data_IF_446693905454
#
_entry.id   IF_446693905454
#
_cell.length_a   1.000
_cell.length_b   1.000
_cell.length_c   1.000
_cell.angle_alpha   90.00
_cell.angle_beta   90.00
_cell.angle_gamma   90.00
#
_symmetry.space_group_name_H-M   'P 1'
#
loop_
_entity.id
_entity.type
_entity.pdbx_description
1 polymer ?
#
# COMPACT_ATOMS: atom_id res chain seq x y z
N UNK A 1 8.88 0.13 25.53
CA UNK A 1 8.29 0.90 25.50
C UNK A 1 9.17 1.76 24.15
N UNK A 2 10.38 1.32 23.73
CA UNK A 2 11.43 1.47 22.64
C UNK A 2 10.76 0.45 21.23
N UNK A 3 10.41 0.15 21.28
CA UNK A 3 9.70 -0.61 20.11
C UNK A 3 7.90 -0.19 19.93
N UNK A 4 7.44 0.16 20.79
CA UNK A 4 5.74 0.54 20.51
C UNK A 4 6.18 2.14 19.75
N UNK A 5 6.87 2.54 20.80
CA UNK A 5 7.15 4.19 20.11
C UNK A 5 7.43 3.94 18.46
N UNK A 6 8.18 3.31 17.84
CA UNK A 6 9.51 3.14 16.57
C UNK A 6 7.66 2.57 15.71
N UNK A 7 6.75 1.68 16.39
CA UNK A 7 5.82 1.34 15.66
C UNK A 7 4.73 2.44 15.52
N UNK A 8 4.34 3.22 16.31
CA UNK A 8 3.65 4.43 16.09
C UNK A 8 4.29 5.27 15.12
N UNK A 9 5.24 5.50 15.29
CA UNK A 9 6.05 6.35 13.92
C UNK A 9 5.90 5.58 12.61
N UNK A 10 5.88 4.54 12.50
CA UNK A 10 5.66 3.71 11.51
C UNK A 10 4.28 3.63 10.90
N UNK A 11 3.34 3.21 11.58
CA UNK A 11 2.15 3.87 11.54
C UNK A 11 1.84 5.31 10.93
N UNK A 12 2.48 6.07 11.97
CA UNK A 12 1.99 7.23 11.66
C UNK A 12 2.73 7.68 9.90
N UNK A 13 3.68 7.41 9.83
CA UNK A 13 4.58 7.51 8.41
C UNK A 13 4.36 6.65 7.29
N UNK A 14 3.28 5.63 7.68
CA UNK A 14 2.72 5.15 7.09
C UNK A 14 1.25 5.90 6.28
N UNK A 15 0.54 6.24 7.69
CA UNK A 15 -0.39 7.77 7.46
C UNK A 15 -0.67 8.36 6.47
N UNK A 16 0.80 9.37 7.13
CA UNK A 16 1.41 10.08 6.23
C UNK A 16 1.59 10.14 4.67
N UNK A 17 1.83 8.90 4.47
CA UNK A 17 1.57 8.19 2.64
C UNK A 17 0.70 8.21 2.02
N UNK A 18 -0.37 7.42 2.96
CA UNK A 18 -1.29 6.69 2.25
C UNK A 18 -2.75 7.91 2.39
N UNK A 19 -2.58 8.91 3.31
CA UNK A 19 -3.61 9.91 3.11
C UNK A 19 -3.11 10.77 1.87
N UNK A 20 -2.00 10.87 1.48
CA UNK A 20 -1.67 11.71 0.75
C UNK A 20 -2.02 11.39 -0.87
N UNK A 21 -1.85 9.50 -0.88
CA UNK A 21 -1.63 8.94 -2.28
C UNK A 21 -3.21 7.98 -2.18
N UNK A 22 -3.67 7.89 -1.18
CA UNK A 22 -4.62 7.48 -1.27
C UNK A 22 -4.74 5.87 -1.75
N UNK A 23 -3.81 5.17 -1.66
CA UNK A 23 -3.05 3.86 -0.98
C UNK A 23 -1.59 3.75 -0.48
N UNK A 24 -1.31 2.70 -0.27
CA UNK A 24 -0.26 2.07 0.17
C UNK A 24 0.26 1.82 1.59
N UNK A 25 -0.77 1.92 2.43
CA UNK A 25 -0.77 2.33 4.59
C UNK A 25 -0.27 0.90 3.97
N UNK A 26 -0.49 -0.28 3.67
CA UNK A 26 -0.04 -1.45 4.15
C UNK A 26 1.39 -2.13 3.62
N UNK A 27 1.74 -1.50 1.97
CA UNK A 27 2.97 -1.93 1.88
C UNK A 27 4.02 -0.84 2.28
N UNK A 28 3.94 0.42 2.85
CA UNK A 28 4.63 1.32 3.62
C UNK A 28 5.01 0.42 4.83
N UNK A 29 3.87 0.30 5.19
CA UNK A 29 3.99 -0.32 7.16
C UNK A 29 4.74 -1.63 6.93
N UNK A 30 4.23 -3.07 6.23
CA UNK A 30 4.95 -3.68 6.16
C UNK A 30 6.54 -4.11 5.89
N UNK A 31 6.36 -2.98 4.88
CA UNK A 31 8.30 -2.75 4.79
C UNK A 31 8.92 -2.22 5.61
N UNK A 32 8.42 -1.28 6.62
CA UNK A 32 9.04 -0.87 7.84
C UNK A 32 9.26 -1.73 8.66
N UNK A 33 8.08 -2.64 9.17
CA UNK A 33 8.45 -3.78 10.21
C UNK A 33 8.79 -5.03 9.68
N UNK A 34 8.96 -5.20 8.50
CA UNK A 34 10.40 -5.86 7.95
C UNK A 34 11.58 -5.49 8.23
N UNK A 35 12.03 -4.24 8.07
CA UNK A 35 13.45 -3.74 8.20
C UNK A 35 13.37 -3.27 9.41
N UNK A 36 12.67 -3.02 10.76
CA UNK A 36 12.86 -3.20 11.73
C UNK A 36 12.79 -4.95 12.50
N UNK A 37 12.96 -5.90 11.67
CA UNK A 37 12.94 -7.27 12.28
C UNK A 37 11.57 -7.94 12.68
N UNK A 38 10.75 -7.44 12.26
CA UNK A 38 8.84 -8.49 12.58
C UNK A 38 9.37 -9.53 11.52
N UNK A 39 8.93 -10.62 12.49
CA UNK A 39 8.48 -11.75 11.35
C UNK A 39 7.31 -11.18 10.06
N UNK A 40 7.73 -12.05 8.76
CA UNK A 40 6.19 -11.60 7.68
C UNK A 40 5.12 -11.32 8.21
N UNK A 41 4.41 -13.22 8.83
CA UNK A 41 3.39 -13.18 8.94
C UNK A 41 2.77 -12.61 10.04
N UNK A 42 3.25 -12.35 11.10
CA UNK A 42 3.05 -11.20 12.00
C UNK A 42 3.31 -9.84 11.86
N UNK A 43 4.24 -9.46 10.86
CA UNK A 43 4.29 -8.38 9.91
C UNK A 43 2.61 -7.39 9.89
N UNK A 44 2.42 -8.64 8.48
CA UNK A 44 0.63 -8.61 7.57
C UNK A 44 -0.08 -8.84 8.68
N UNK A 45 -0.30 -9.77 9.80
CA UNK A 45 -1.06 -10.04 10.72
C UNK A 45 -1.51 -8.20 11.64
N UNK A 46 -0.26 -7.70 12.37
CA UNK A 46 -0.47 -6.24 12.81
C UNK A 46 -1.02 -5.36 11.66
N UNK A 47 -0.70 -5.02 10.73
CA UNK A 47 -1.10 -4.30 9.58
C UNK A 47 -2.60 -4.13 9.29
N UNK A 48 -3.06 -5.32 9.06
CA UNK A 48 -4.25 -5.55 8.69
C UNK A 48 -5.29 -5.95 9.74
N UNK A 49 -5.08 -6.14 10.80
CA UNK A 49 -5.48 -5.59 12.42
C UNK A 49 -5.63 -4.44 12.21
N UNK A 50 -4.80 -3.18 12.20
CA UNK A 50 -4.54 -1.93 12.59
C UNK A 50 -5.60 -1.33 11.25
N UNK A 51 -5.59 -1.67 10.16
CA UNK A 51 -6.11 -1.08 8.83
C UNK A 51 -8.14 -1.35 9.40
N UNK A 52 -8.00 -2.98 10.00
CA UNK A 52 -9.60 -2.67 10.32
C UNK A 52 -10.38 -1.18 10.96
N UNK A 53 -9.64 -0.69 11.69
CA UNK A 53 -10.00 0.39 12.54
C UNK A 53 -9.64 1.35 11.58
N UNK A 54 -8.69 1.96 10.97
CA UNK A 54 -8.64 2.92 10.04
C UNK A 54 -9.03 2.57 8.73
N UNK A 55 -9.45 1.92 7.94
CA UNK A 55 -10.54 1.47 6.82
C UNK A 55 -11.78 2.05 7.30
N UNK A 56 -12.34 1.20 8.53
CA UNK A 56 -13.74 1.65 9.05
C UNK A 56 -14.04 3.26 9.27
N UNK A 57 -12.74 3.92 9.71
CA UNK A 57 -12.95 5.13 9.86
C UNK A 57 -12.63 6.22 8.83
N UNK A 58 -12.31 5.41 7.66
CA UNK A 58 -11.87 6.28 6.39
C UNK A 58 -13.30 5.57 5.41
N UNK A 59 -13.72 4.67 5.36
CA UNK A 59 -14.51 4.17 4.54
C UNK A 59 -16.15 4.86 5.01
N UNK A 60 -16.19 5.15 5.95
CA UNK A 60 -17.56 5.61 6.88
C UNK A 60 -17.26 7.21 6.32
N UNK A 61 -16.30 8.20 6.62
CA UNK A 61 -16.28 9.26 5.82
C UNK A 61 -16.53 9.37 4.50
N UNK A 62 -15.53 8.59 3.28
CA UNK A 62 -15.88 8.36 2.01
C UNK A 62 -17.46 8.17 1.95
N UNK A 63 -17.88 6.89 2.45
CA UNK A 63 -19.31 7.13 2.37
C UNK A 63 -20.31 7.88 2.86
N UNK A 64 -20.12 8.89 3.75
CA UNK A 64 -20.43 10.62 4.30
C UNK A 64 -20.65 11.25 3.03
N UNK A 65 -19.48 11.21 2.26
CA UNK A 65 -19.56 11.92 1.51
C UNK A 65 -19.48 11.72 -0.31
N UNK A 66 -20.27 10.53 -0.43
CA UNK A 66 -21.02 10.45 -1.63
C UNK A 66 -20.23 9.76 -2.48
N UNK A 67 -18.45 9.95 -2.15
CA UNK A 67 -17.29 8.62 -2.48
C UNK A 67 -17.08 7.33 -2.60
N UNK A 68 -18.73 6.59 -2.65
CA UNK A 68 -18.36 5.42 -2.43
C UNK A 68 -19.46 4.68 -3.73
N UNK A 69 -18.87 3.41 -4.54
CA UNK A 69 -20.10 2.60 -4.96
C UNK A 69 -20.25 1.63 -4.77
N UNK A 70 -21.48 1.01 -3.60
CA UNK A 70 -21.43 -0.23 -2.78
C UNK A 70 -21.20 -1.34 -3.93
N UNK A 71 -21.94 -0.85 -5.51
CA UNK A 71 -22.09 -2.45 -5.89
C UNK A 71 -20.51 -2.58 -6.77
N UNK A 72 -19.69 -1.56 -6.85
CA UNK A 72 -18.26 -1.81 -6.79
C UNK A 72 -17.44 -2.56 -5.65
N UNK A 73 -17.70 -2.22 -4.40
CA UNK A 73 -17.32 -2.35 -2.97
C UNK A 73 -17.75 -4.13 -3.09
N UNK A 74 -18.94 -4.19 -3.17
CA UNK A 74 -19.50 -5.66 -2.91
C UNK A 74 -18.71 -6.97 -3.82
N UNK A 75 -18.54 -6.32 -5.19
CA UNK A 75 -18.04 -6.83 -6.42
C UNK A 75 -16.55 -7.34 -6.33
N UNK A 76 -16.13 -5.93 -5.92
CA UNK A 76 -14.08 -6.75 -5.77
C UNK A 76 -13.81 -7.16 -4.21
N UNK A 77 -14.33 -6.06 -2.86
CA UNK A 77 -14.28 -6.60 -1.84
C UNK A 77 -14.37 -8.00 -0.93
N UNK A 78 -15.67 -8.44 -1.79
CA UNK A 78 -16.18 -9.89 -1.21
C UNK A 78 -15.03 -11.23 -1.66
N UNK A 79 -14.79 -10.88 -3.16
CA UNK A 79 -14.03 -12.06 -3.69
C UNK A 79 -12.57 -11.27 -3.17
N UNK A 80 -11.96 -10.02 -2.99
CA UNK A 80 -11.24 -9.50 -2.17
C UNK A 80 -10.79 -10.47 -1.06
N UNK A 81 -11.67 -10.91 0.14
CA UNK A 81 -11.97 -11.04 1.47
C UNK A 81 -11.69 -12.46 1.57
N UNK A 82 -12.31 -13.54 0.13
CA UNK A 82 -11.95 -14.52 0.02
C UNK A 82 -10.44 -14.84 -0.10
N UNK A 83 -9.80 -13.80 -1.32
CA UNK A 83 -8.20 -13.96 -1.89
C UNK A 83 -7.44 -13.57 -0.13
N UNK A 84 -7.85 -12.87 0.61
CA UNK A 84 -7.25 -12.19 1.51
C UNK A 84 -6.94 -13.31 2.98
N UNK A 85 -8.40 -13.99 2.97
CA UNK A 85 -8.10 -15.02 4.11
C UNK A 85 -6.87 -16.05 3.69
N UNK A 86 -7.07 -16.38 2.22
CA UNK A 86 -6.42 -17.43 1.35
C UNK A 86 -4.52 -16.78 1.35
N UNK A 87 -4.74 -15.84 1.05
CA UNK A 87 -3.43 -15.38 1.12
C UNK A 87 -2.62 -14.89 2.88
N UNK A 88 -3.21 -14.92 3.79
CA UNK A 88 -2.82 -15.15 5.37
C UNK A 88 -2.80 -16.16 5.63
N UNK A 89 -3.50 -17.15 5.20
CA UNK A 89 -3.39 -18.64 5.58
C UNK A 89 -2.47 -19.43 5.10
N UNK A 90 -1.74 -18.99 3.15
CA UNK A 90 -0.79 -19.15 2.79
C UNK A 90 0.67 -18.43 3.39
N UNK A 91 0.52 -17.34 3.95
CA UNK A 91 1.93 -17.04 4.46
C UNK A 91 1.93 -17.63 6.03
N UNK A 92 1.19 -17.39 6.10
CA UNK A 92 1.45 -18.55 7.77
C UNK A 92 1.87 -19.77 7.66
N UNK A 93 1.42 -20.60 6.30
CA UNK A 93 2.14 -21.96 6.67
C UNK A 93 2.99 -21.87 6.13
N UNK A 94 4.13 -20.84 5.61
CA UNK A 94 5.62 -20.45 4.94
C UNK A 94 6.12 -21.06 6.42
N UNK A 95 7.47 -21.55 6.31
CA UNK A 95 8.49 -20.70 7.03
C UNK A 95 9.08 -20.24 7.28
N UNK A 96 9.99 -19.44 8.20
CA UNK A 96 10.23 -18.26 8.63
C UNK A 96 11.13 -17.82 7.52
N UNK A 97 12.36 -18.54 7.09
CA UNK A 97 12.77 -18.39 5.89
C UNK A 97 12.67 -18.17 4.46
N UNK A 98 10.99 -18.76 4.02
CA UNK A 98 10.67 -18.47 2.86
C UNK A 98 9.61 -17.45 2.85
N UNK A 99 9.07 -17.00 4.13
CA UNK A 99 7.81 -15.66 4.02
C UNK A 99 8.65 -14.60 3.98
N UNK A 100 9.94 -14.26 4.23
CA UNK A 100 10.24 -12.77 4.05
C UNK A 100 10.94 -12.84 2.92
N UNK A 101 11.39 -13.62 2.36
CA UNK A 101 11.68 -13.34 0.89
C UNK A 101 10.70 -12.85 -0.27
N UNK A 102 9.44 -14.21 0.05
CA UNK A 102 8.44 -14.25 -0.62
C UNK A 102 7.65 -12.79 -0.45
N UNK A 103 7.29 -12.31 0.60
CA UNK A 103 6.90 -10.96 1.08
C UNK A 103 7.76 -9.83 0.64
N UNK A 104 8.96 -9.67 0.60
CA UNK A 104 9.98 -8.79 0.13
C UNK A 104 9.65 -8.85 -1.37
N UNK A 105 9.60 -10.04 -2.38
CA UNK A 105 9.43 -9.99 -3.62
C UNK A 105 8.37 -9.51 -4.29
N UNK A 106 7.20 -9.83 -3.35
CA UNK A 106 6.02 -8.75 -3.61
C UNK A 106 5.95 -7.18 -3.32
N UNK A 107 6.51 -6.70 -2.04
CA UNK A 107 7.05 -5.43 -1.81
C UNK A 107 7.71 -5.17 -2.95
N UNK A 108 9.09 -5.87 -3.44
CA UNK A 108 9.61 -5.01 -3.99
C UNK A 108 9.26 -4.73 -5.49
N UNK A 109 8.27 -5.92 -5.44
CA UNK A 109 7.32 -5.72 -7.21
C UNK A 109 6.32 -4.08 -7.02
N UNK A 110 5.63 -4.08 -6.07
CA UNK A 110 4.92 -3.00 -5.85
C UNK A 110 5.36 -2.14 -5.82
N UNK A 111 6.56 -1.89 -4.71
CA UNK A 111 7.08 -0.37 -4.77
C UNK A 111 7.61 0.25 -6.12
N UNK A 112 8.09 -0.99 -6.81
CA UNK A 112 8.65 -0.62 -8.50
C UNK A 112 7.66 -0.28 -9.11
N UNK A 113 6.67 -0.68 -8.96
CA UNK A 113 5.15 0.21 -9.69
C UNK A 113 4.87 1.13 -8.93
N UNK A 114 4.89 1.38 -7.75
CA UNK A 114 4.57 2.40 -7.20
C UNK A 114 5.56 3.67 -8.17
N UNK A 115 6.95 3.37 -7.94
CA UNK A 115 7.99 4.37 -8.25
C UNK A 115 7.72 4.76 -9.54
N UNK A 116 7.54 3.52 -10.34
CA UNK A 116 7.35 4.14 -12.19
C UNK A 116 6.07 4.38 -12.12
N UNK A 117 4.81 4.53 -11.47
CA UNK A 117 3.87 4.55 -11.85
C UNK A 117 3.70 6.61 -11.24
N UNK A 118 3.88 6.61 -10.19
CA UNK A 118 3.93 8.26 -9.71
C UNK A 118 4.96 9.14 -10.42
N UNK A 119 6.08 8.02 -11.21
CA UNK A 119 6.97 9.04 -11.95
C UNK A 119 6.61 9.70 -13.49
N UNK A 120 6.24 8.40 -13.94
CA UNK A 120 5.85 8.35 -15.25
C UNK A 120 4.35 8.95 -15.91
N UNK A 121 3.01 8.36 -14.99
CA UNK A 121 2.48 8.30 -15.87
C UNK A 121 1.08 9.36 -15.15
N UNK A 122 0.12 9.89 -15.83
CA UNK A 122 -0.67 11.00 -15.42
C UNK A 122 -1.80 10.12 -15.28
N UNK A 123 -3.00 10.54 -14.75
CA UNK A 123 -4.64 10.17 -14.55
C UNK A 123 -5.56 9.53 -16.56
N UNK A 124 -5.50 8.60 -16.57
CA UNK A 124 -6.36 8.38 -17.59
C UNK A 124 -7.24 8.86 -17.69
N UNK A 125 -7.61 8.80 -18.97
CA UNK A 125 -9.11 9.73 -19.44
C UNK A 125 -9.76 8.55 -19.88
N UNK A 126 -10.84 8.11 -19.57
CA UNK A 126 -11.78 7.01 -20.18
C UNK A 126 -13.15 7.09 -20.62
N UNK A 127 -13.59 6.09 -20.40
CA UNK A 127 -14.89 5.46 -21.04
C UNK A 127 -15.70 6.02 -19.45
N UNK A 128 -16.25 6.82 -19.08
CA UNK A 128 -16.90 7.25 -17.91
C UNK A 128 -18.59 7.18 -17.76
N UNK A 129 -18.86 6.35 -17.02
CA UNK A 129 -20.63 6.17 -16.56
C UNK A 129 -20.71 4.90 -17.68
N UNK A 130 -19.87 4.14 -17.61
CA UNK A 130 -20.17 2.51 -18.10
C UNK A 130 -19.88 1.47 -17.25
N UNK A 131 -21.04 0.44 -16.77
CA UNK A 131 -20.81 -0.04 -15.38
C UNK A 131 -19.27 -1.45 -15.09
N UNK A 132 -18.78 -1.03 -14.10
CA UNK A 132 -17.63 -1.77 -14.11
C UNK A 132 -18.48 -3.63 -13.82
N UNK A 133 -17.76 -4.58 -14.61
CA UNK A 133 -18.63 -5.97 -14.53
C UNK A 133 -18.02 -6.99 -13.37
N UNK A 134 -19.05 -7.49 -13.26
CA UNK A 134 -18.32 -8.59 -11.93
C UNK A 134 -17.22 -9.40 -13.05
N UNK A 135 -17.30 -9.76 -13.76
CA UNK A 135 -16.05 -10.46 -14.72
C UNK A 135 -15.04 -10.20 -14.39
N UNK A 136 -14.82 -8.63 -14.25
CA UNK A 136 -13.30 -8.14 -13.85
C UNK A 136 -12.80 -7.36 -12.69
N UNK A 137 -14.01 -7.20 -12.03
CA UNK A 137 -13.96 -7.16 -10.53
C UNK A 137 -13.77 -8.04 -9.39
N UNK A 138 -14.45 -9.16 -9.81
CA UNK A 138 -14.37 -10.61 -8.77
C UNK A 138 -12.96 -11.42 -8.86
N UNK A 139 -12.32 -10.97 -10.17
CA UNK A 139 -10.97 -11.91 -10.45
C UNK A 139 -10.01 -10.94 -9.90
N UNK A 140 -10.10 -9.47 -10.21
CA UNK A 140 -9.07 -8.37 -9.70
C UNK A 140 -9.29 -8.13 -8.08
N UNK A 141 -10.41 -8.88 -7.47
CA UNK A 141 -10.34 -8.49 -5.95
C UNK A 141 -9.77 -10.27 -5.74
N UNK A 142 -9.87 -10.90 -6.08
CA UNK A 142 -9.58 -12.40 -5.43
C UNK A 142 -7.90 -12.24 -5.66
N UNK A 143 -7.49 -11.90 -6.59
CA UNK A 143 -5.78 -11.84 -6.95
C UNK A 143 -5.11 -10.57 -6.03
N UNK A 144 -5.70 -9.46 -5.76
CA UNK A 144 -5.45 -8.37 -4.88
C UNK A 144 -5.64 -8.75 -3.96
N UNK A 145 -6.26 -9.21 -2.83
CA UNK A 145 -6.55 -9.56 -1.32
C UNK A 145 -5.61 -10.48 -1.51
N UNK A 146 -5.37 -11.70 -2.42
CA UNK A 146 -4.29 -13.04 -2.12
C UNK A 146 -3.13 -12.00 -2.05
N UNK A 147 -2.47 -11.13 -2.93
CA UNK A 147 -1.05 -10.24 -2.59
C UNK A 147 -1.27 -9.51 -2.03
N UNK A 148 -2.39 -8.60 -1.21
CA UNK A 148 -2.42 -7.87 -0.05
C UNK A 148 -2.25 -8.64 0.92
N UNK A 149 -2.53 -9.79 1.40
CA UNK A 149 -2.60 -10.59 2.67
C UNK A 149 -1.14 -11.17 2.67
N UNK A 150 -0.60 -12.13 1.42
CA UNK A 150 0.84 -12.47 1.62
C UNK A 150 1.97 -11.12 1.70
N UNK A 151 2.05 -10.46 0.60
CA UNK A 151 2.50 -9.08 0.56
C UNK A 151 2.32 -8.18 2.21
N UNK A 152 1.25 -8.01 2.87
CA UNK A 152 1.22 -7.31 3.80
C UNK A 152 1.01 -5.62 3.14
N UNK A 153 0.42 -6.00 1.81
CA UNK A 153 -0.25 -4.54 1.39
C UNK A 153 -0.07 -4.75 0.03
N UNK A 154 -1.02 -4.39 -0.77
CA UNK A 154 -1.55 -4.54 -2.39
C UNK A 154 -2.92 -4.18 -2.42
N UNK A 155 -3.71 -3.92 -1.85
CA UNK A 155 -5.23 -3.70 -1.94
C UNK A 155 -5.48 -2.42 -2.94
N UNK A 156 -4.98 -1.70 -2.15
CA UNK A 156 -4.57 -0.06 -2.71
C UNK A 156 -3.73 -0.35 -4.35
N UNK A 157 -2.57 -0.86 -4.18
CA UNK A 157 -1.76 -0.33 -5.66
C UNK A 157 -2.40 -1.19 -6.20
N UNK A 158 -2.57 -2.54 -6.08
CA UNK A 158 -3.61 -3.08 -7.07
C UNK A 158 -4.85 -2.71 -7.26
N UNK A 159 -5.81 -2.90 -7.22
CA UNK A 159 -7.20 -2.33 -7.21
C UNK A 159 -7.34 -1.03 -7.62
N UNK A 160 -6.99 0.20 -7.21
CA UNK A 160 -7.21 1.46 -7.38
C UNK A 160 -6.75 2.04 -8.69
N UNK A 161 -5.47 1.58 -8.95
CA UNK A 161 -4.90 1.81 -10.49
C UNK A 161 -5.79 0.87 -11.83
N UNK A 162 -5.85 -0.53 -11.12
CA UNK A 162 -6.72 -1.35 -12.57
C UNK A 162 -7.78 -0.63 -12.43
N UNK A 163 -9.13 -0.12 -11.62
CA UNK A 163 -10.21 0.00 -11.90
C UNK A 163 -10.14 1.87 -12.58
N UNK A 164 -9.29 2.91 -12.49
CA UNK A 164 -8.68 3.84 -12.77
C UNK A 164 -8.64 3.99 -14.70
N UNK A 165 -7.62 2.73 -14.69
CA UNK A 165 -7.54 2.50 -16.17
C UNK A 165 -8.56 1.97 -16.85
N UNK A 166 -9.49 1.68 -16.15
CA UNK A 166 -10.94 1.21 -16.53
C UNK A 166 -11.16 2.51 -17.64
N UNK A 167 -11.25 3.66 -16.72
CA UNK A 167 -11.90 4.68 -16.89
C UNK A 167 -13.37 4.66 -16.81
N UNK A 168 -13.64 4.06 -16.18
CA UNK A 168 -15.25 4.06 -15.87
C UNK A 168 -15.87 4.31 -14.82
N UNK A 169 -15.46 5.13 -13.81
CA UNK A 169 -15.76 5.52 -12.70
C UNK A 169 -14.83 6.56 -12.12
N UNK A 170 -15.32 7.60 -11.80
CA UNK A 170 -14.54 9.31 -11.21
C UNK A 170 -14.05 8.72 -10.34
N UNK A 171 -12.75 9.17 -10.54
CA UNK A 171 -11.40 8.84 -9.54
C UNK A 171 -11.53 8.90 -7.84
N UNK A 172 -12.51 9.87 -7.54
CA UNK A 172 -13.02 9.78 -5.89
C UNK A 172 -13.51 8.92 -5.33
N UNK A 173 -14.58 8.40 -6.38
CA UNK A 173 -15.30 6.79 -6.40
C UNK A 173 -14.29 5.64 -6.31
N UNK A 174 -13.64 5.59 -6.92
CA UNK A 174 -12.69 4.62 -7.35
C UNK A 174 -11.70 4.45 -6.23
N UNK A 175 -11.37 5.74 -5.19
CA UNK A 175 -10.68 5.72 -4.07
C UNK A 175 -11.62 5.23 -2.66
N UNK A 176 -12.67 6.09 -2.71
CA UNK A 176 -13.48 5.73 -1.97
C UNK A 176 -13.70 4.37 -2.06
N UNK A 177 -14.29 3.58 -3.21
CA UNK A 177 -14.90 2.37 -3.06
C UNK A 177 -13.42 0.98 -2.61
N UNK A 178 -12.36 1.78 -3.20
CA UNK A 178 -11.42 0.55 -2.85
C UNK A 178 -11.34 0.46 -1.52
N UNK A 179 -10.90 1.81 -0.94
CA UNK A 179 -10.73 2.35 0.55
C UNK A 179 -11.98 1.96 1.60
N UNK A 180 -13.53 1.53 1.19
CA UNK A 180 -13.90 1.13 1.72
C UNK A 180 -14.41 -0.50 1.88
N UNK A 181 -14.12 -1.23 0.55
CA UNK A 181 -13.73 -2.41 0.02
C UNK A 181 -12.76 -3.43 1.38
N UNK A 182 -11.91 -2.16 1.60
CA UNK A 182 -10.20 -2.63 1.97
C UNK A 182 -10.68 -3.02 3.66
N UNK A 183 -11.68 -2.44 3.88
CA UNK A 183 -12.25 -3.18 5.89
C UNK A 183 -12.66 -4.22 5.73
N UNK A 184 -13.03 -5.31 4.24
CA UNK A 184 -13.85 -6.61 3.84
C UNK A 184 -12.36 -7.52 4.22
N UNK A 185 -11.21 -7.12 3.42
CA UNK A 185 -10.19 -7.87 2.92
C UNK A 185 -9.09 -7.47 4.53
N UNK A 186 -9.50 -6.67 5.24
CA UNK A 186 -8.33 -6.49 6.50
C UNK A 186 -9.01 -7.64 7.25
N UNK A 187 -10.30 -7.38 7.59
CA UNK A 187 -11.34 -8.59 8.92
C UNK A 187 -10.92 -9.71 7.96
N UNK A 188 -10.68 -10.41 6.56
CA UNK A 188 -10.87 -11.70 6.44
C UNK A 188 -9.40 -12.06 6.50
N UNK A 189 -8.15 -11.44 5.88
CA UNK A 189 -6.80 -11.39 6.16
C UNK A 189 -6.58 -11.48 7.68
N UNK A 190 -6.82 -10.47 8.64
CA UNK A 190 -6.73 -10.73 10.29
C UNK A 190 -7.24 -12.66 10.58
N UNK A 191 -8.15 -12.76 10.11
CA UNK A 191 -9.12 -13.99 10.55
C UNK A 191 -8.37 -14.92 9.97
N UNK A 192 -8.15 -14.67 8.90
CA UNK A 192 -7.33 -15.48 7.97
C UNK A 192 -5.24 -16.01 9.12
N UNK A 193 -4.95 -15.06 9.14
CA UNK A 193 -3.32 -14.92 10.25
C UNK A 193 -3.68 -15.30 11.46
N UNK A 194 -5.70 -14.89 12.19
CA UNK A 194 -5.35 -15.91 13.30
C UNK A 194 -6.04 -17.15 13.66
N UNK A 195 -6.60 -17.69 11.95
CA UNK A 195 -6.37 -19.15 12.27
C UNK A 195 -4.80 -19.77 11.51
N UNK A 196 -4.00 -19.10 11.25
CA UNK A 196 -2.77 -19.85 10.81
C UNK A 196 -1.73 -19.41 11.66
N UNK A 197 -1.57 -18.54 12.54
CA UNK A 197 -0.56 -18.35 13.54
C UNK A 197 -0.61 -18.23 14.84
N UNK A 198 -2.23 -18.29 15.25
CA UNK A 198 -2.99 -18.37 16.34
C UNK A 198 -2.62 -16.94 17.26
N UNK A 199 -3.64 -16.45 17.72
CA UNK A 199 -3.44 -15.44 18.53
C UNK A 199 -2.80 -14.77 19.61
N UNK A 200 -2.20 -15.78 19.99
CA UNK A 200 -1.12 -15.56 21.11
C UNK A 200 0.20 -15.39 20.31
N UNK A 201 0.12 -15.42 19.08
CA UNK A 201 1.37 -14.61 18.42
C UNK A 201 1.38 -13.33 17.74
N UNK A 202 0.17 -12.65 17.99
CA UNK A 202 -0.53 -11.35 17.80
C UNK A 202 0.10 -10.15 18.68
N UNK A 203 0.77 -9.71 18.71
CA UNK A 203 1.30 -8.72 19.39
C UNK A 203 0.14 -7.39 19.30
N UNK A 204 -1.03 -7.62 20.21
CA UNK A 204 -1.78 -6.24 20.44
C UNK A 204 -1.02 -4.96 20.93
N UNK A 205 -0.40 -4.71 21.30
CA UNK A 205 0.38 -3.74 21.91
C UNK A 205 1.27 -2.82 20.48
N UNK A 206 1.22 -3.88 19.44
CA UNK A 206 1.89 -3.49 18.22
C UNK A 206 1.02 -2.90 17.12
N UNK A 207 -0.60 -3.55 17.02
CA UNK A 207 -1.45 -3.34 16.18
C UNK A 207 -1.87 -1.81 17.11
N UNK A 208 -2.21 -1.78 18.29
CA UNK A 208 -2.52 -0.32 18.85
C UNK A 208 -1.68 0.67 18.76
N UNK A 209 -0.53 0.55 18.72
CA UNK A 209 0.53 1.33 18.22
C UNK A 209 0.34 1.79 16.69
N UNK A 210 0.54 0.92 15.96
CA UNK A 210 0.29 1.36 14.52
C UNK A 210 -1.26 1.92 14.34
N UNK A 211 -1.94 1.97 14.98
CA UNK A 211 -3.45 2.46 14.81
C UNK A 211 -3.50 3.95 15.00
N UNK A 212 -3.27 4.19 16.51
CA UNK A 212 -2.64 5.62 17.41
C UNK A 212 -2.21 6.29 16.43
N UNK A 213 -0.59 5.59 15.94
CA UNK A 213 0.07 6.04 14.96
C UNK A 213 -0.90 6.82 13.70
N UNK A 214 -1.40 5.96 13.01
CA UNK A 214 -1.80 5.83 11.72
C UNK A 214 -2.94 7.01 12.26
N UNK A 215 -4.18 7.24 13.36
CA UNK A 215 -5.12 8.20 13.68
C UNK A 215 -4.67 9.54 13.49
N UNK A 216 -3.76 9.40 14.95
CA UNK A 216 -2.93 10.90 14.67
C UNK A 216 -2.36 11.38 13.79
N UNK A 217 -2.16 10.65 12.71
CA UNK A 217 -1.36 11.12 11.58
C UNK A 217 -2.34 11.53 10.35
N UNK A 218 -3.40 11.06 10.60
CA UNK A 218 -5.24 11.45 9.60
C UNK A 218 -4.31 12.79 8.93
N UNK A 219 -5.17 13.73 9.92
CA UNK A 219 -5.33 14.93 10.03
C UNK A 219 -4.70 15.68 9.30
N UNK A 220 -3.18 15.30 9.77
CA UNK A 220 -1.56 16.03 8.96
C UNK A 220 -1.62 15.03 7.39
N UNK A 221 -2.22 14.08 7.47
CA UNK A 221 -1.68 13.33 6.33
C UNK A 221 -2.74 14.68 5.24
N UNK A 222 -3.83 15.15 5.37
CA UNK A 222 -4.79 15.39 5.04
C UNK A 222 -4.43 16.89 4.72
N UNK A 223 -4.05 17.57 5.57
CA UNK A 223 -3.15 18.74 5.47
C UNK A 223 -1.58 18.93 4.36
N UNK A 224 -0.70 18.07 4.38
CA UNK A 224 0.40 17.69 3.93
C UNK A 224 0.23 17.64 2.61
N UNK A 225 -0.91 16.60 2.28
CA UNK A 225 -1.29 16.42 0.52
C UNK A 225 -1.93 17.52 -0.59
N UNK A 226 -1.73 18.82 0.21
CA UNK A 226 -1.85 20.07 -0.02
C UNK A 226 -0.36 20.87 -0.36
N UNK A 227 0.55 20.01 0.03
CA UNK A 227 1.99 20.71 0.36
C UNK A 227 2.71 20.36 -0.84
N UNK A 228 2.82 18.89 -0.54
CA UNK A 228 3.41 17.86 -1.61
C UNK A 228 2.48 16.95 -2.43
N UNK A 229 3.39 17.19 -3.83
CA UNK A 229 2.79 16.81 -4.90
C UNK A 229 2.86 14.94 -4.84
N UNK A 230 1.43 14.45 -5.23
CA UNK A 230 1.06 13.03 -4.96
C UNK A 230 2.77 12.40 -5.95
N UNK A 231 2.95 12.84 -7.09
CA UNK A 231 3.91 12.66 -7.78
C UNK A 231 5.47 12.56 -6.90
N UNK A 232 5.64 13.87 -6.36
CA UNK A 232 7.43 13.61 -5.65
C UNK A 232 7.39 12.53 -4.60
N UNK A 233 6.10 12.67 -3.89
CA UNK A 233 5.57 11.29 -2.90
C UNK A 233 5.92 10.31 -2.90
N UNK A 234 4.72 9.64 -3.92
CA UNK A 234 5.19 8.70 -4.66
C UNK A 234 6.19 8.01 -5.27
N UNK A 235 7.03 8.81 -5.73
CA UNK A 235 8.01 8.28 -6.01
C UNK A 235 9.36 8.26 -4.82
N UNK A 236 8.84 9.18 -3.97
CA UNK A 236 9.94 8.84 -3.27
C UNK A 236 9.92 7.70 -1.65
N UNK A 237 8.25 7.56 -1.77
CA UNK A 237 7.72 6.51 -0.59
C UNK A 237 8.72 5.05 -1.86
N UNK A 238 8.02 4.65 -3.44
CA UNK A 238 8.06 3.92 -3.94
C UNK A 238 9.88 3.16 -3.75
N UNK A 239 10.67 4.17 -3.73
CA UNK A 239 11.82 4.15 -3.77
C UNK A 239 12.40 3.56 -2.75
N UNK A 240 11.92 4.46 -1.43
CA UNK A 240 11.89 3.50 0.27
C UNK A 240 11.55 1.86 0.13
N UNK A 241 10.80 1.81 -0.62
CA UNK A 241 10.35 0.24 -0.69
C UNK A 241 10.79 -0.60 -1.22
N UNK A 242 11.63 -0.11 -2.79
CA UNK A 242 12.59 -0.59 -3.26
C UNK A 242 13.41 -1.04 -2.81
N UNK A 243 14.34 0.03 -2.34
CA UNK A 243 15.71 -0.14 -1.37
C UNK A 243 15.61 -1.08 -0.28
N UNK A 244 14.96 -0.99 0.85
CA UNK A 244 14.37 -1.34 1.76
C UNK A 244 14.27 -3.13 1.69
N UNK A 245 13.51 -3.65 0.74
CA UNK A 245 13.11 -4.63 0.01
C UNK A 245 13.99 -5.56 -0.65
N UNK A 246 15.02 -4.62 -1.63
CA UNK A 246 15.90 -5.53 -2.17
C UNK A 246 16.76 -5.29 -0.71
N UNK A 247 16.98 -4.88 0.19
CA UNK A 247 18.42 -5.42 1.24
C UNK A 247 17.35 -6.36 2.08
N UNK A 248 16.57 -6.74 2.25
CA UNK A 248 16.15 -8.03 2.59
C UNK A 248 16.03 -9.34 2.25
N UNK A 249 15.84 -9.35 0.46
CA UNK A 249 15.73 -9.82 -0.66
C UNK A 249 17.50 -10.54 -0.45
N UNK A 250 18.57 -9.56 -1.19
CA UNK A 250 19.66 -9.81 -1.39
C UNK A 250 20.50 -10.69 0.26
N UNK A 251 19.83 -10.14 1.39
CA UNK A 251 20.51 -10.82 2.92
C UNK A 251 19.80 -11.62 3.17
N UNK A 252 18.70 -12.73 2.11
CA UNK A 252 17.91 -13.72 2.59
C UNK A 252 19.08 -14.84 2.29
N UNK A 253 18.66 -16.19 2.50
CA UNK A 253 19.22 -17.33 2.53
C UNK A 253 19.27 -17.95 0.82
N UNK A 254 17.97 -17.15 0.24
CA UNK A 254 17.86 -17.36 -1.09
C UNK A 254 18.64 -16.88 -2.06
N UNK A 255 19.63 -16.01 -1.78
CA UNK A 255 20.58 -15.11 -2.72
C UNK A 255 22.16 -15.28 -2.05
N UNK A 256 21.67 -14.74 -0.58
CA UNK A 256 22.87 -15.06 0.36
C UNK A 256 24.22 -14.27 -0.79
N UNK A 257 23.69 -12.83 -1.08
CA UNK A 257 24.83 -11.97 -1.67
C UNK A 257 25.60 -11.99 -1.71
N UNK A 258 26.83 -11.39 -1.55
CA UNK A 258 28.44 -10.87 -1.29
C UNK A 258 28.36 -9.15 -0.93
N UNK A 259 28.54 -9.06 -0.07
CA UNK A 259 28.79 -7.66 0.10
C UNK A 259 28.85 -6.42 -0.82
N UNK A 260 29.75 -6.89 -1.60
CA UNK A 260 30.41 -6.05 -2.77
C UNK A 260 28.75 -5.83 -3.89
N UNK A 261 28.33 -7.10 -4.27
CA UNK A 261 27.28 -7.18 -5.04
C UNK A 261 25.97 -6.43 -4.01
N UNK A 262 25.88 -6.33 -3.14
CA UNK A 262 25.02 -6.08 -2.01
C UNK A 262 25.02 -4.19 -2.29
N UNK A 263 26.44 -3.83 -2.48
CA UNK A 263 26.72 -2.58 -1.81
C UNK A 263 26.58 -1.85 -3.18
N UNK A 264 26.60 -2.64 -4.58
CA UNK A 264 26.53 -2.25 -5.57
C UNK A 264 25.17 -2.16 -6.15
N UNK A 265 24.02 -3.16 -6.04
CA UNK A 265 22.75 -2.87 -6.39
C UNK A 265 22.24 -2.03 -5.30
N UNK A 266 22.27 -1.37 -4.07
CA UNK A 266 21.91 -0.67 -3.53
C UNK A 266 22.46 1.04 -3.95
N UNK A 267 23.87 0.99 -4.48
CA UNK A 267 24.18 2.39 -4.99
C UNK A 267 23.35 2.63 -6.39
N UNK A 268 23.10 1.55 -7.11
CA UNK A 268 22.21 1.18 -8.51
C UNK A 268 20.51 2.01 -8.41
N UNK A 269 20.16 0.96 -7.07
CA UNK A 269 18.58 1.43 -6.33
C UNK A 269 18.69 2.96 -5.98
N UNK A 270 19.50 3.56 -5.56
CA UNK A 270 19.34 5.13 -5.12
C UNK A 270 19.98 6.07 -5.85
N UNK A 271 20.36 5.42 -6.84
CA UNK A 271 20.81 6.50 -8.25
C UNK A 271 19.30 6.57 -8.94
N UNK A 272 19.06 5.30 -8.98
CA UNK A 272 17.86 5.46 -9.75
C UNK A 272 16.27 6.74 -8.98
N UNK A 273 16.62 5.72 -7.77
CA UNK A 273 15.56 6.60 -6.92
C UNK A 273 15.62 8.18 -6.86
N UNK A 274 16.92 8.70 -6.89
CA UNK A 274 17.02 10.03 -6.62
C UNK A 274 16.93 10.72 -8.14
N UNK A 275 16.86 9.94 -9.03
CA UNK A 275 16.80 10.17 -10.25
C UNK A 275 15.12 10.59 -10.47
N UNK A 276 14.30 9.59 -10.22
CA UNK A 276 13.13 9.54 -10.26
C UNK A 276 11.87 10.64 -9.49
N UNK A 277 12.60 10.84 -8.23
CA UNK A 277 12.35 11.84 -7.56
C UNK A 277 12.96 12.88 -8.40
N UNK A 278 13.72 13.46 -8.64
CA UNK A 278 14.24 14.74 -9.63
C UNK A 278 13.08 15.10 -10.60
N UNK A 279 13.37 13.53 -11.49
CA UNK A 279 12.22 14.15 -12.41
C UNK A 279 10.85 14.60 -12.10
N UNK A 280 10.27 13.47 -10.77
CA UNK A 280 9.12 13.70 -10.41
C UNK A 280 8.75 15.47 -9.92
N UNK A 281 10.27 16.19 -9.44
CA UNK A 281 9.72 17.78 -8.79
C UNK A 281 10.13 18.56 -10.25
N UNK A 282 11.05 17.79 -10.87
CA UNK A 282 11.25 18.90 -12.32
C UNK A 282 9.84 19.10 -13.27
N UNK A 283 9.42 17.86 -13.72
CA UNK A 283 7.87 17.55 -14.43
C UNK A 283 6.77 18.72 -13.60
N UNK A 284 6.91 18.07 -12.08
CA UNK A 284 5.61 19.45 -11.01
C UNK A 284 5.81 20.54 -11.38
N UNK A 285 6.79 20.85 -11.03
CA UNK A 285 6.91 22.50 -11.26
C UNK A 285 6.69 23.05 -13.15
N UNK A 286 7.41 21.99 -13.89
CA UNK A 286 6.79 22.59 -15.09
C UNK A 286 5.23 22.82 -15.45
N UNK A 287 4.41 21.84 -14.72
CA UNK A 287 2.93 21.52 -14.85
C UNK A 287 2.29 22.99 -14.05
N UNK A 288 2.81 23.19 -13.43
CA UNK A 288 2.65 24.50 -12.47
C UNK A 288 2.58 25.78 -13.38
N UNK A 289 3.68 26.08 -13.91
CA UNK A 289 4.26 27.20 -15.33
C UNK A 289 3.07 26.96 -15.95
N UNK A 290 2.67 25.74 -16.50
CA UNK A 290 2.03 25.92 -17.94
C UNK A 290 0.53 26.25 -17.31
N UNK A 291 -0.13 26.08 -15.91
CA UNK A 291 -1.17 26.00 -15.94
C UNK A 291 -1.41 28.02 -15.41
N UNK A 292 -0.52 28.05 -14.89
CA UNK A 292 -0.34 30.16 -14.95
C UNK A 292 -0.24 30.69 -16.37
N UNK A 293 0.53 30.23 -16.97
CA UNK A 293 0.72 30.77 -18.72
C UNK A 293 -0.85 30.65 -18.87
N UNK A 294 -1.41 30.01 -19.02
CA UNK A 294 -3.00 29.52 -19.34
C UNK A 294 -3.82 30.17 -18.66
N UNK A 295 -3.62 30.83 -18.06
CA UNK A 295 -4.72 31.69 -16.47
C UNK A 295 -4.61 32.61 -17.04
N UNK A 296 -3.54 33.16 -17.80
CA UNK A 296 -3.06 34.95 -17.52
C UNK A 296 -3.18 35.26 -19.60
N UNK A 297 -3.38 34.66 -20.20
CA UNK A 297 -3.69 34.57 -21.36
C UNK A 297 -4.98 33.91 -21.60
#
# INVERSE_FOLDING_TARGET
MRKILLLALVGLGAQLVDGSLGMAYGVTSTTLLLAVGVHAAAASATVHLAEIGTTLASGAAHWRFGNVDAKVVARIGIPGAVGAFAGATFLSSLSTDAAAPIMSLILLTLGSYLLIRFTTFGLAKGNMGKPLRKRFLAPLGLLAGFVDATGGGGWGPIGTPAILASGRLEPRKVIGSIDTSEFLVAVAASLGFLVGIGAENVNVGWVVALLIGGVVAAPVAAWLVRLVPPRVLGSAVGGVIVLTNSRTLLRSDWFNAPATLRYGCYAVVCAIWAAAVTYSIREHRREQQQSVTISNG
#
